data_IF_189718662400
#
_entry.id   IF_189718662400
#
_cell.length_a   1.000
_cell.length_b   1.000
_cell.length_c   1.000
_cell.angle_alpha   90.00
_cell.angle_beta   90.00
_cell.angle_gamma   90.00
#
_symmetry.space_group_name_H-M   'P 1'
#
loop_
_entity.id
_entity.type
_entity.pdbx_description
1 polymer ?
#
# COMPACT_ATOMS: atom_id res chain seq x y z
N UNK A 1 -18.07 -51.22 34.92
CA UNK A 1 -16.83 -51.53 35.33
C UNK A 1 -16.37 -50.44 34.94
N UNK A 2 -15.51 -49.03 36.02
CA UNK A 2 -14.92 -48.64 36.49
C UNK A 2 -13.77 -48.18 35.71
N UNK A 3 -12.88 -47.03 35.51
CA UNK A 3 -13.14 -45.86 36.76
C UNK A 3 -12.33 -45.12 36.38
N UNK A 4 -12.59 -43.78 36.62
CA UNK A 4 -12.44 -42.70 37.37
C UNK A 4 -11.11 -42.46 37.90
N UNK A 5 -10.18 -41.46 37.23
CA UNK A 5 -9.33 -40.71 38.39
C UNK A 5 -9.13 -39.22 38.22
N UNK A 6 -9.68 -39.36 39.01
CA UNK A 6 -9.10 -37.37 39.28
C UNK A 6 -7.69 -37.10 39.60
N UNK A 7 -7.10 -35.84 39.46
CA UNK A 7 -5.80 -35.53 40.35
C UNK A 7 -5.89 -33.86 39.42
N UNK A 8 -6.34 -32.93 39.82
CA UNK A 8 -6.31 -32.17 40.95
C UNK A 8 -4.77 -31.51 41.34
N UNK A 9 -4.49 -30.41 41.59
CA UNK A 9 -4.10 -29.27 42.35
C UNK A 9 -2.84 -28.43 42.08
N UNK A 10 -2.51 -27.23 41.76
CA UNK A 10 -1.08 -26.88 41.68
C UNK A 10 -1.76 -25.56 41.68
N UNK A 11 -1.94 -24.67 42.90
CA UNK A 11 -2.08 -23.34 43.25
C UNK A 11 -0.57 -22.61 43.03
N UNK A 12 -0.42 -21.44 43.18
CA UNK A 12 0.46 -20.74 43.81
C UNK A 12 1.72 -20.42 42.56
N UNK A 13 2.17 -18.62 42.64
CA UNK A 13 2.56 -17.91 43.31
C UNK A 13 2.49 -16.07 42.88
N UNK A 14 2.40 -15.83 42.97
CA UNK A 14 2.18 -14.13 42.99
C UNK A 14 3.65 -13.60 43.06
N UNK A 15 4.39 -13.10 42.16
CA UNK A 15 5.78 -11.99 42.51
C UNK A 15 5.25 -11.32 42.27
N UNK A 16 4.98 -9.85 42.82
CA UNK A 16 5.05 -8.46 42.46
C UNK A 16 6.10 -8.45 42.59
N UNK A 17 6.56 -7.47 42.08
CA UNK A 17 7.74 -6.81 41.93
C UNK A 17 7.70 -5.32 41.45
N UNK A 18 7.21 -4.25 42.72
CA UNK A 18 7.54 -2.98 42.37
C UNK A 18 9.33 -2.76 41.89
N UNK A 19 9.28 -2.01 41.16
CA UNK A 19 10.62 -1.00 40.90
C UNK A 19 10.34 0.08 40.43
N UNK A 20 9.82 1.10 41.36
CA UNK A 20 9.67 2.39 41.29
C UNK A 20 10.68 3.28 40.68
N UNK A 21 11.04 4.55 40.19
CA UNK A 21 12.21 5.24 39.67
C UNK A 21 12.88 5.11 38.91
N UNK A 22 12.61 6.15 37.54
CA UNK A 22 13.92 6.87 37.75
C UNK A 22 13.53 8.21 36.59
N UNK A 23 12.84 9.29 37.58
CA UNK A 23 12.29 10.50 36.83
C UNK A 23 13.61 11.25 36.03
N UNK A 24 13.96 11.26 34.90
CA UNK A 24 14.96 12.64 34.49
C UNK A 24 14.42 13.39 33.42
N UNK A 25 14.34 14.26 34.05
CA UNK A 25 14.00 15.76 34.05
C UNK A 25 15.22 16.47 33.51
N UNK A 26 14.56 17.06 32.00
CA UNK A 26 15.57 17.38 30.69
C UNK A 26 14.73 18.68 30.76
N UNK A 27 15.57 19.98 31.20
CA UNK A 27 14.97 21.21 30.47
C UNK A 27 15.76 22.01 29.30
N UNK A 28 15.11 22.22 28.70
CA UNK A 28 15.08 23.00 27.24
C UNK A 28 16.18 24.07 27.79
N UNK A 29 17.12 24.14 26.88
CA UNK A 29 18.25 25.60 26.67
C UNK A 29 17.61 26.27 25.48
N UNK A 30 17.32 27.48 25.46
CA UNK A 30 16.72 28.57 24.26
C UNK A 30 18.13 29.26 23.70
N UNK A 31 18.17 29.25 22.52
CA UNK A 31 18.99 30.38 21.89
C UNK A 31 19.96 29.72 20.63
N UNK A 32 19.22 30.47 19.15
CA UNK A 32 19.57 31.09 18.45
C UNK A 32 18.99 31.33 17.52
N UNK A 33 18.88 32.86 17.69
CA UNK A 33 18.17 33.27 16.59
C UNK A 33 19.24 33.98 15.63
N UNK A 34 18.88 33.67 14.46
CA UNK A 34 19.22 34.58 13.08
C UNK A 34 18.72 34.94 12.22
N UNK A 35 17.61 35.85 12.24
CA UNK A 35 16.94 36.54 11.06
C UNK A 35 18.33 36.73 10.16
N UNK A 36 18.13 36.33 9.31
CA UNK A 36 18.21 37.43 8.03
C UNK A 36 17.11 37.51 6.92
N UNK A 37 17.01 38.85 7.30
CA UNK A 37 16.17 39.48 6.12
C UNK A 37 16.90 39.75 5.43
N UNK A 38 15.86 39.09 3.95
CA UNK A 38 16.82 39.69 2.40
C UNK A 38 15.63 40.66 2.23
N UNK A 39 16.11 42.27 1.88
CA UNK A 39 14.88 43.54 1.38
C UNK A 39 14.30 42.69 0.23
N UNK A 40 13.33 43.39 0.03
CA UNK A 40 12.68 44.12 -1.33
C UNK A 40 13.38 44.72 -2.24
N UNK A 41 13.24 43.97 -3.41
CA UNK A 41 13.88 45.12 -4.50
C UNK A 41 12.66 45.41 -5.72
N UNK A 42 11.85 46.34 -5.75
CA UNK A 42 10.69 46.45 -6.96
C UNK A 42 11.53 47.28 -7.91
N UNK A 43 11.14 47.01 -9.00
CA UNK A 43 11.41 48.08 -10.06
C UNK A 43 10.63 47.81 -11.03
N UNK A 44 9.33 48.65 -10.87
CA UNK A 44 8.76 49.30 -12.37
C UNK A 44 9.51 50.21 -13.37
N UNK A 45 9.57 49.81 -14.20
CA UNK A 45 9.45 50.32 -15.65
C UNK A 45 8.33 50.83 -16.43
N UNK A 46 7.32 51.12 -16.65
CA UNK A 46 6.56 51.14 -18.23
C UNK A 46 7.27 51.48 -19.13
N UNK A 47 7.01 51.79 -20.30
CA UNK A 47 6.62 52.03 -21.51
C UNK A 47 6.03 51.08 -22.54
N UNK A 48 4.30 52.22 -22.87
CA UNK A 48 3.33 51.75 -23.69
C UNK A 48 4.42 51.98 -25.26
N UNK A 49 3.90 51.48 -26.32
CA UNK A 49 3.24 51.87 -27.44
C UNK A 49 2.79 51.13 -28.20
N UNK A 50 1.67 51.51 -28.84
CA UNK A 50 0.73 51.22 -29.59
C UNK A 50 1.12 50.40 -30.90
N UNK A 51 -0.05 49.99 -31.26
CA UNK A 51 -0.66 49.58 -32.54
C UNK A 51 -0.39 48.20 -33.39
N UNK A 52 -1.97 47.55 -33.45
CA UNK A 52 -1.75 46.79 -34.57
C UNK A 52 -2.64 45.69 -34.57
N UNK A 53 -4.02 46.22 -35.36
CA UNK A 53 -4.95 45.39 -35.94
C UNK A 53 -4.68 43.69 -36.53
N UNK A 54 -4.61 42.92 -36.23
CA UNK A 54 -4.70 41.33 -36.91
C UNK A 54 -5.67 40.63 -36.30
N UNK A 55 -6.71 40.45 -37.19
CA UNK A 55 -7.74 39.20 -37.26
C UNK A 55 -6.67 38.13 -37.24
N UNK A 56 -6.80 36.93 -36.44
CA UNK A 56 -6.14 35.87 -36.84
C UNK A 56 -6.64 34.67 -35.90
N UNK A 57 -7.58 34.11 -35.73
CA UNK A 57 -7.84 32.65 -36.13
C UNK A 57 -7.56 32.10 -34.44
N UNK A 58 -8.46 31.51 -33.61
CA UNK A 58 -8.65 31.00 -32.59
C UNK A 58 -7.92 29.39 -33.44
N UNK A 59 -6.52 29.50 -33.11
CA UNK A 59 -6.32 28.13 -33.54
C UNK A 59 -6.39 27.57 -31.74
N UNK A 60 -7.30 26.42 -31.19
CA UNK A 60 -7.31 26.13 -29.79
C UNK A 60 -6.37 25.21 -29.87
N UNK A 61 -4.85 25.42 -29.40
CA UNK A 61 -3.91 24.23 -29.02
C UNK A 61 -4.59 23.37 -28.17
N UNK A 62 -5.59 22.34 -28.31
CA UNK A 62 -5.75 20.98 -27.65
C UNK A 62 -4.50 20.34 -27.72
N UNK A 63 -3.74 20.31 -26.08
CA UNK A 63 -2.55 19.41 -25.67
C UNK A 63 -3.41 18.46 -26.49
N UNK A 64 -2.82 17.90 -27.64
CA UNK A 64 -3.32 15.94 -27.74
C UNK A 64 -2.47 15.28 -27.01
N UNK A 65 -3.24 14.90 -25.80
CA UNK A 65 -2.82 13.49 -24.77
C UNK A 65 -2.39 13.02 -25.92
N UNK A 66 -0.99 12.25 -25.20
CA UNK A 66 -0.24 11.72 -26.49
C UNK A 66 -0.66 10.12 -26.12
N UNK A 67 -0.93 9.41 -26.86
CA UNK A 67 -1.77 8.29 -27.19
C UNK A 67 -0.89 7.32 -25.83
N UNK A 68 -2.13 7.01 -25.11
CA UNK A 68 -2.02 6.09 -24.02
C UNK A 68 -1.55 4.31 -24.42
N UNK A 69 -0.32 4.37 -24.70
CA UNK A 69 -0.16 2.79 -25.43
C UNK A 69 -0.84 2.09 -24.66
N UNK A 70 -1.61 0.86 -24.85
CA UNK A 70 -2.11 -0.37 -23.88
C UNK A 70 -1.04 -0.89 -23.34
N UNK A 71 -0.78 -0.85 -22.13
CA UNK A 71 -0.23 -1.51 -21.37
C UNK A 71 -0.38 -3.04 -21.63
N UNK A 72 0.05 -3.90 -22.32
CA UNK A 72 0.29 -5.76 -22.14
C UNK A 72 0.80 -6.08 -21.02
N UNK A 73 -0.83 -6.79 -20.34
CA UNK A 73 -0.57 -7.53 -19.40
C UNK A 73 -0.10 -8.83 -19.40
N UNK A 74 0.76 -9.84 -19.45
CA UNK A 74 1.20 -11.02 -19.44
C UNK A 74 1.63 -11.95 -18.49
N UNK A 75 0.80 -12.93 -17.83
CA UNK A 75 1.44 -13.90 -16.66
C UNK A 75 1.89 -15.15 -17.45
N UNK A 76 2.82 -15.12 -16.75
CA UNK A 76 3.65 -16.51 -17.18
C UNK A 76 3.07 -17.48 -16.57
N UNK A 77 2.63 -18.99 -17.74
CA UNK A 77 2.04 -19.72 -17.09
C UNK A 77 2.98 -20.60 -15.88
N UNK A 78 3.89 -20.49 -16.06
CA UNK A 78 4.68 -21.39 -15.19
C UNK A 78 4.20 -19.89 -13.12
N UNK A 79 4.07 -19.31 -13.64
CA UNK A 79 3.50 -18.29 -11.99
C UNK A 79 1.82 -18.86 -12.03
N UNK A 80 1.23 -18.76 -12.60
CA UNK A 80 -0.16 -19.39 -12.60
C UNK A 80 -0.75 -20.37 -11.94
N UNK A 81 0.82 -21.29 -12.27
CA UNK A 81 0.87 -22.70 -11.69
C UNK A 81 1.53 -22.75 -10.48
N UNK A 82 2.14 -22.12 -9.69
CA UNK A 82 3.20 -22.06 -8.60
C UNK A 82 2.38 -21.20 -8.07
N UNK A 83 2.03 -20.40 -7.60
CA UNK A 83 0.79 -19.72 -7.10
C UNK A 83 -0.56 -19.66 -7.47
N UNK A 84 -1.30 -19.86 -5.97
CA UNK A 84 -2.30 -20.10 -5.87
C UNK A 84 -3.68 -18.83 -5.16
N UNK A 85 -2.87 -18.33 -4.17
CA UNK A 85 -3.42 -17.06 -3.87
C UNK A 85 -2.14 -15.83 -3.45
N UNK A 86 -2.56 -14.50 -3.04
CA UNK A 86 -1.48 -13.68 -2.37
C UNK A 86 -1.77 -13.80 -0.80
N UNK A 87 -1.09 -13.54 0.01
CA UNK A 87 -1.14 -12.86 1.81
C UNK A 87 -1.17 -11.40 2.13
N UNK A 88 -2.28 -10.80 2.12
CA UNK A 88 -2.15 -9.76 2.12
C UNK A 88 -2.05 -9.26 4.01
N UNK A 89 -1.24 -8.29 4.48
CA UNK A 89 -0.86 -8.35 6.02
C UNK A 89 -2.36 -6.63 5.81
N UNK A 90 -2.87 -7.32 7.09
CA UNK A 90 -3.75 -6.40 7.70
C UNK A 90 -3.66 -5.04 8.90
N UNK A 91 -4.23 -4.16 9.05
CA UNK A 91 -3.87 -3.54 10.68
C UNK A 91 -5.11 -2.85 10.73
N UNK A 92 -5.86 -2.65 12.06
CA UNK A 92 -6.99 -1.88 12.22
C UNK A 92 -6.43 -0.96 13.04
N UNK A 93 -6.46 0.74 12.66
CA UNK A 93 -6.23 1.48 13.30
C UNK A 93 -6.92 1.85 14.85
N UNK A 94 -8.57 1.06 14.56
CA UNK A 94 -9.71 1.43 15.13
C UNK A 94 -9.21 1.13 16.56
N UNK A 95 -8.90 -0.59 16.44
CA UNK A 95 -9.06 -1.63 17.50
C UNK A 95 -7.41 -2.32 17.83
N UNK A 96 -6.20 -1.48 16.91
CA UNK A 96 -5.11 -1.91 17.16
C UNK A 96 -4.88 -3.55 16.53
N UNK A 97 -5.94 -4.23 16.16
CA UNK A 97 -5.34 -5.63 16.17
C UNK A 97 -5.03 -5.71 14.14
N UNK A 98 -3.71 -6.41 14.29
CA UNK A 98 -3.60 -7.09 13.29
C UNK A 98 -3.57 -8.08 12.86
N UNK A 99 -3.00 -8.62 11.34
CA UNK A 99 -3.10 -10.17 10.62
C UNK A 99 -3.19 -10.19 9.66
N UNK A 100 -3.26 -11.30 8.90
CA UNK A 100 -2.79 -11.82 7.12
C UNK A 100 -4.35 -12.43 7.02
N UNK A 101 -4.33 -12.67 5.40
CA UNK A 101 -5.75 -12.85 4.46
C UNK A 101 -5.29 -13.51 3.49
N UNK A 102 -5.08 -14.57 3.12
CA UNK A 102 -4.78 -15.14 1.75
C UNK A 102 -5.88 -14.80 1.02
N UNK A 103 -5.89 -14.03 -0.30
CA UNK A 103 -6.49 -13.87 -1.45
C UNK A 103 -6.37 -15.13 -2.12
N UNK A 104 -7.33 -15.91 -2.41
CA UNK A 104 -7.22 -16.74 -3.97
C UNK A 104 -6.95 -16.05 -5.00
N UNK A 105 -5.91 -16.23 -6.13
CA UNK A 105 -5.90 -15.49 -7.21
C UNK A 105 -6.79 -16.05 -8.42
N UNK A 106 -7.15 -14.65 -8.74
CA UNK A 106 -8.79 -14.54 -9.23
C UNK A 106 -10.20 -15.13 -8.88
N UNK A 107 -9.86 -14.71 -7.16
CA UNK A 107 -10.72 -15.09 -6.40
C UNK A 107 -11.19 -13.58 -5.30
N UNK A 108 -11.90 -13.64 -4.35
CA UNK A 108 -12.20 -12.66 -3.10
C UNK A 108 -12.07 -12.99 -2.06
N UNK A 109 -11.57 -12.70 -0.85
CA UNK A 109 -11.60 -12.80 0.16
C UNK A 109 -12.04 -11.48 1.51
N UNK A 110 -12.91 -11.90 2.62
CA UNK A 110 -12.86 -10.41 3.67
C UNK A 110 -11.67 -10.67 4.47
N UNK A 111 -11.40 -9.19 4.52
CA UNK A 111 -10.69 -8.73 5.81
C UNK A 111 -11.35 -8.98 6.84
N UNK A 112 -10.81 -9.81 7.77
CA UNK A 112 -11.09 -10.32 9.11
C UNK A 112 -11.51 -8.89 9.99
N UNK A 113 -12.48 -9.13 10.65
CA UNK A 113 -13.23 -7.99 11.33
C UNK A 113 -13.47 -6.91 10.80
N UNK A 114 -13.31 -7.00 9.64
CA UNK A 114 -13.79 -5.39 8.48
C UNK A 114 -15.30 -5.97 7.32
N UNK A 115 -15.57 -4.74 6.87
CA UNK A 115 -16.44 -5.21 5.63
C UNK A 115 -15.34 -4.62 4.15
N UNK A 116 -14.08 -5.03 4.58
CA UNK A 116 -13.36 -4.84 3.33
C UNK A 116 -13.21 -5.97 2.83
N UNK A 117 -13.83 -6.69 1.11
CA UNK A 117 -13.54 -7.38 0.37
C UNK A 117 -12.90 -7.26 -0.62
N UNK A 118 -11.11 -8.17 -0.71
CA UNK A 118 -10.72 -8.20 -1.62
C UNK A 118 -10.41 -9.03 -2.67
N UNK A 119 -10.53 -8.76 -3.87
CA UNK A 119 -10.27 -9.63 -5.11
C UNK A 119 -8.70 -9.70 -5.40
N UNK A 120 -8.11 -9.99 -5.81
CA UNK A 120 -7.10 -10.60 -6.57
C UNK A 120 -7.10 -10.24 -7.92
N UNK A 121 -6.87 -9.82 -9.01
CA UNK A 121 -6.74 -10.03 -10.12
C UNK A 121 -5.72 -10.81 -11.10
N UNK A 122 -4.73 -10.39 -10.47
CA UNK A 122 -3.02 -10.61 -10.63
C UNK A 122 -2.42 -10.88 -9.81
N UNK A 123 -1.26 -11.54 -9.72
CA UNK A 123 0.06 -11.80 -9.32
C UNK A 123 1.77 -11.95 -9.70
N UNK A 124 2.15 -11.19 -9.87
CA UNK A 124 3.51 -11.59 -10.45
C UNK A 124 4.72 -11.18 -9.55
N UNK A 125 5.19 -12.37 -9.07
CA UNK A 125 6.37 -12.86 -8.06
C UNK A 125 7.74 -11.63 -8.74
N UNK A 126 8.17 -11.42 -9.91
CA UNK A 126 9.37 -10.55 -9.91
C UNK A 126 8.87 -9.67 -11.22
N UNK A 127 7.42 -8.85 -10.98
CA UNK A 127 7.33 -7.74 -11.63
C UNK A 127 8.56 -7.13 -12.52
N UNK A 128 8.41 -6.74 -13.81
CA UNK A 128 8.74 -6.14 -14.80
C UNK A 128 7.88 -5.53 -15.49
N UNK A 129 8.25 -3.91 -16.01
CA UNK A 129 7.39 -2.99 -16.67
C UNK A 129 8.32 -2.62 -17.44
N UNK A 130 7.96 -3.12 -19.11
CA UNK A 130 8.47 -2.60 -20.40
C UNK A 130 7.57 -1.43 -20.37
N UNK A 131 8.01 -0.66 -21.73
CA UNK A 131 7.32 0.31 -22.40
C UNK A 131 5.74 -0.06 -22.89
N UNK A 132 5.73 -0.94 -23.05
CA UNK A 132 4.04 -1.55 -23.49
C UNK A 132 3.90 -2.72 -22.48
N UNK A 133 4.83 -3.26 -22.04
CA UNK A 133 4.36 -4.58 -21.22
C UNK A 133 4.84 -4.78 -19.76
N UNK A 134 3.72 -5.23 -19.01
CA UNK A 134 3.52 -5.96 -17.31
C UNK A 134 3.82 -7.27 -17.71
N UNK A 135 5.04 -7.53 -17.01
CA UNK A 135 4.65 -9.23 -16.42
C UNK A 135 5.77 -9.57 -15.59
N UNK A 136 5.89 -10.86 -15.46
CA UNK A 136 6.78 -11.57 -14.36
C UNK A 136 8.47 -12.35 -15.16
N UNK A 137 9.59 -11.78 -14.35
CA UNK A 137 10.53 -12.30 -15.12
C UNK A 137 10.94 -13.52 -14.19
N UNK A 138 10.13 -14.43 -14.23
CA UNK A 138 9.99 -15.70 -13.63
C UNK A 138 9.18 -16.02 -12.05
N UNK A 139 9.42 -17.17 -11.57
CA UNK A 139 8.53 -17.21 -10.30
C UNK A 139 9.32 -17.31 -9.00
N UNK A 140 10.05 -16.82 -8.99
CA UNK A 140 11.19 -16.61 -7.82
C UNK A 140 10.31 -14.92 -7.40
N UNK A 141 10.18 -14.87 -5.91
CA UNK A 141 9.43 -13.50 -5.30
C UNK A 141 10.73 -12.34 -5.26
N UNK A 142 11.25 -12.03 -6.05
CA UNK A 142 12.14 -11.02 -6.42
C UNK A 142 11.86 -9.44 -6.44
N UNK A 143 10.56 -9.43 -6.76
CA UNK A 143 10.12 -8.16 -6.69
C UNK A 143 8.44 -8.49 -6.80
N UNK A 144 7.70 -8.83 -6.18
CA UNK A 144 6.04 -9.16 -5.91
C UNK A 144 5.13 -8.10 -5.90
N UNK A 145 4.19 -8.34 -6.29
CA UNK A 145 3.44 -7.48 -7.13
C UNK A 145 1.71 -7.85 -7.16
N UNK A 146 1.16 -7.82 -6.90
CA UNK A 146 -0.77 -7.87 -6.74
C UNK A 146 -1.48 -6.73 -7.49
N UNK A 147 -1.71 -7.07 -8.52
CA UNK A 147 -3.14 -6.07 -8.87
C UNK A 147 -4.78 -6.65 -8.24
N UNK A 148 -4.86 -5.63 -7.58
CA UNK A 148 -6.10 -5.96 -6.70
C UNK A 148 -7.31 -4.72 -6.60
N UNK A 149 -8.68 -5.25 -6.36
CA UNK A 149 -9.71 -4.30 -6.43
C UNK A 149 -10.63 -4.71 -4.17
N UNK A 150 -10.36 -3.14 -4.33
CA UNK A 150 -10.66 -3.62 -2.06
C UNK A 150 -12.39 -3.33 -2.45
N UNK A 151 -13.08 -3.64 -2.17
CA UNK A 151 -14.52 -3.39 -2.06
C UNK A 151 -15.27 -2.94 -0.47
N UNK A 152 -15.39 -1.94 -0.78
CA UNK A 152 -16.36 -1.98 0.88
C UNK A 152 -18.02 -1.24 0.70
N UNK A 153 -18.71 -2.06 1.28
CA UNK A 153 -20.27 -2.40 1.13
C UNK A 153 -20.52 -1.79 0.15
N UNK A 154 -19.83 -2.98 -0.85
CA UNK A 154 -20.71 -3.04 -2.13
C UNK A 154 -20.16 -2.19 -3.40
N UNK A 155 -19.33 -0.60 -2.80
CA UNK A 155 -18.61 -0.06 -3.61
C UNK A 155 -16.96 -0.12 -3.93
N UNK A 156 -16.92 0.08 -4.85
CA UNK A 156 -14.99 -0.36 -4.86
C UNK A 156 -14.60 0.93 -4.43
N UNK A 157 -13.79 1.15 -3.64
CA UNK A 157 -12.66 2.36 -2.73
C UNK A 157 -11.25 1.89 -3.16
N UNK A 158 -10.56 0.94 -3.87
CA UNK A 158 -9.67 1.00 -4.57
C UNK A 158 -9.46 0.05 -5.53
N UNK A 159 -8.47 0.37 -6.62
CA UNK A 159 -8.48 -0.67 -7.69
C UNK A 159 -6.88 -0.08 -8.23
N UNK A 160 -5.72 -1.31 -8.03
CA UNK A 160 -4.87 -0.90 -8.33
C UNK A 160 -3.34 -1.90 -7.94
N UNK A 161 -2.38 -1.86 -8.42
CA UNK A 161 -0.73 -2.34 -8.18
C UNK A 161 -0.87 -1.73 -6.30
N UNK A 162 -0.27 -3.03 -6.13
CA UNK A 162 0.25 -2.83 -4.56
C UNK A 162 1.85 -4.34 -4.67
N UNK A 163 2.23 -3.56 -4.21
CA UNK A 163 3.89 -4.53 -3.48
C UNK A 163 4.49 -4.21 -2.82
N UNK A 164 5.19 -5.41 -2.79
CA UNK A 164 5.94 -5.90 -1.50
C UNK A 164 7.45 -5.06 -1.25
N UNK A 165 8.04 -4.50 -2.14
CA UNK A 165 9.49 -4.26 -2.24
C UNK A 165 8.90 -1.86 -1.72
N UNK A 166 8.02 -2.10 -2.15
CA UNK A 166 7.36 -0.21 -2.61
C UNK A 166 6.33 -0.12 -1.56
N UNK A 167 5.43 -0.53 -0.52
CA UNK A 167 4.44 -0.40 -0.65
C UNK A 167 3.74 1.06 -0.38
N UNK A 168 4.90 1.86 -0.47
CA UNK A 168 4.50 3.57 -0.14
C UNK A 168 4.22 3.90 -1.93
N UNK A 169 4.11 2.72 -3.00
CA UNK A 169 4.39 3.18 -4.08
C UNK A 169 2.68 2.84 -4.51
N UNK A 170 1.62 3.81 -4.87
CA UNK A 170 0.15 3.13 -4.75
C UNK A 170 -0.36 2.87 -3.84
N UNK A 171 -0.22 3.57 -2.37
CA UNK A 171 -0.73 2.63 -1.03
C UNK A 171 -2.53 2.52 -0.84
N UNK A 172 -2.38 1.53 -0.55
CA UNK A 172 -4.04 1.93 0.01
C UNK A 172 -4.73 2.38 0.90
N UNK A 173 -5.04 3.68 0.30
CA UNK A 173 -6.25 4.44 1.77
C UNK A 173 -7.22 4.41 2.05
N UNK A 174 -6.64 4.01 3.74
CA UNK A 174 -8.31 3.74 4.00
C UNK A 174 -8.36 4.22 5.75
N UNK A 175 -9.32 5.25 6.43
CA UNK A 175 -8.71 5.98 7.78
C UNK A 175 -8.74 5.17 8.36
N UNK A 176 -9.56 3.69 8.81
CA UNK A 176 -9.30 2.65 9.62
C UNK A 176 -8.31 1.42 9.01
N UNK A 177 -8.20 0.90 7.71
CA UNK A 177 -7.16 -0.08 7.76
C UNK A 177 -6.14 0.31 7.05
N UNK A 178 -5.28 -0.33 7.18
CA UNK A 178 -3.82 -0.59 6.08
C UNK A 178 -3.77 -1.79 5.44
N UNK A 179 -3.22 -2.05 4.66
CA UNK A 179 -3.02 -3.15 3.75
C UNK A 179 -1.98 -3.55 2.86
N UNK A 180 -0.94 -4.47 3.12
CA UNK A 180 0.10 -4.41 2.54
C UNK A 180 0.03 -5.94 2.06
N UNK A 181 0.84 -6.22 0.65
CA UNK A 181 1.17 -6.83 0.29
C UNK A 181 2.58 -7.80 1.53
N UNK A 182 2.08 -8.94 1.64
CA UNK A 182 2.72 -10.12 2.61
C UNK A 182 3.72 -11.11 0.99
N UNK A 183 3.42 -11.36 -0.29
CA UNK A 183 3.38 -12.34 -1.15
C UNK A 183 3.01 -12.96 -1.57
N UNK A 184 3.24 -14.04 -2.23
CA UNK A 184 2.46 -15.07 -3.04
C UNK A 184 2.33 -15.87 -2.23
N UNK A 185 1.14 -16.80 -2.10
CA UNK A 185 0.84 -18.15 -1.37
C UNK A 185 0.90 -18.79 -2.81
N UNK A 186 2.12 -20.26 -2.47
CA UNK A 186 2.69 -21.44 -3.54
C UNK A 186 1.43 -22.25 -3.04
N UNK A 187 0.65 -22.99 -4.49
CA UNK A 187 0.20 -23.79 -4.61
C UNK A 187 0.44 -25.34 -3.92
N UNK A 188 -0.59 -26.32 -3.25
CA UNK A 188 0.06 -27.30 -3.02
C UNK A 188 0.03 -28.05 -4.21
N UNK A 189 1.21 -28.50 -4.78
CA UNK A 189 1.47 -29.51 -6.33
C UNK A 189 0.69 -30.61 -5.78
N UNK A 190 -0.10 -30.52 -6.87
CA UNK A 190 -0.66 -32.03 -7.40
C UNK A 190 0.25 -32.35 -7.97
N UNK A 191 0.97 -33.57 -7.06
CA UNK A 191 1.83 -34.47 -7.56
C UNK A 191 1.17 -35.90 -8.08
#
# INVERSE_FOLDING_TARGET
MRGRDRTAIGACFAAVLLCASCQEKGRPEPGVTMAVSHEQETQETATATEGGTGAGTETGTGTAAAPKIPTRLVVPPEVAKTYSAIRLAWKDSGSGKEGAVDVPLGGSARVPASELEVRCDVFLPAFTMASDEITSNGVEATNPAARITVVEKGNEIFSGWIFTNFPDVHPFQHPRFSLRLAGGVKGASKG
#
